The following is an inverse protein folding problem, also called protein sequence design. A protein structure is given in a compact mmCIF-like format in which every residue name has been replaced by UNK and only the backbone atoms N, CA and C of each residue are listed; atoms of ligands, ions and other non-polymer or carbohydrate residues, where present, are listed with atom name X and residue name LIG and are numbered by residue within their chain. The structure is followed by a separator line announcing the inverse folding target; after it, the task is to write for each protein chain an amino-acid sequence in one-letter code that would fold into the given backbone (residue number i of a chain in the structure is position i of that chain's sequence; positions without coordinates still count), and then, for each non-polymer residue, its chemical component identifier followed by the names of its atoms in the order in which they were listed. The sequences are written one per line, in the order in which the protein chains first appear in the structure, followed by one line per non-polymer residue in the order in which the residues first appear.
data_IF_187856185641
#
_entry.id   IF_187856185641
#
_cell.length_a   1.000
_cell.length_b   1.000
_cell.length_c   1.000
_cell.angle_alpha   90.00
_cell.angle_beta   90.00
_cell.angle_gamma   90.00
#
_symmetry.space_group_name_H-M   'P 1'
#
loop_
_entity.id
_entity.type
_entity.pdbx_description
1 polymer ?
#
# COMPACT_ATOMS: atom_id res chain seq x y z
N UNK A 1 -11.29 -48.13 8.72
CA UNK A 1 -9.86 -47.61 8.72
C UNK A 1 -9.50 -46.77 7.83
N UNK A 2 -8.97 -47.45 6.41
CA UNK A 2 -8.65 -46.56 5.30
C UNK A 2 -9.18 -45.55 4.60
N UNK A 3 -10.93 -45.60 4.95
CA UNK A 3 -11.60 -44.38 4.10
C UNK A 3 -11.46 -43.47 5.92
N UNK A 4 -11.51 -43.43 6.85
CA UNK A 4 -11.24 -42.34 7.69
C UNK A 4 -9.86 -41.86 7.58
N UNK A 5 -8.42 -42.29 7.32
CA UNK A 5 -7.69 -41.90 6.94
C UNK A 5 -7.49 -40.42 5.65
N UNK A 6 -7.86 -41.29 5.13
CA UNK A 6 -8.29 -40.08 3.77
C UNK A 6 -9.13 -39.20 3.71
N UNK A 7 -10.29 -39.19 4.73
CA UNK A 7 -10.83 -37.81 4.92
C UNK A 7 -10.17 -37.27 5.72
N UNK A 8 -9.04 -37.44 6.72
CA UNK A 8 -8.56 -36.59 7.58
C UNK A 8 -7.33 -35.84 6.88
N UNK A 9 -6.63 -36.82 5.72
CA UNK A 9 -5.38 -36.11 5.21
C UNK A 9 -6.24 -35.40 3.68
N UNK A 10 -7.56 -35.24 3.71
CA UNK A 10 -8.01 -34.16 2.52
C UNK A 10 -8.44 -32.93 3.59
N UNK A 11 -9.16 -33.08 4.33
CA UNK A 11 -9.29 -32.27 5.44
C UNK A 11 -8.06 -31.27 5.98
N UNK A 12 -6.78 -31.97 6.12
CA UNK A 12 -5.33 -31.31 6.46
C UNK A 12 -5.39 -30.29 5.58
N UNK A 13 -5.43 -31.11 4.13
CA UNK A 13 -4.90 -29.71 2.96
C UNK A 13 -5.92 -28.75 2.59
N UNK A 14 -6.68 -28.17 3.36
CA UNK A 14 -7.48 -27.08 3.15
C UNK A 14 -7.57 -26.04 3.56
N UNK A 15 -6.04 -26.35 4.96
CA UNK A 15 -5.59 -25.30 5.79
C UNK A 15 -4.55 -24.50 4.91
N UNK A 16 -4.47 -23.84 4.02
CA UNK A 16 -3.66 -23.00 3.34
C UNK A 16 -3.96 -21.65 3.34
N UNK A 17 -3.36 -21.57 4.28
CA UNK A 17 -3.33 -19.96 4.99
C UNK A 17 -2.91 -18.98 4.01
N UNK A 18 -4.12 -18.57 2.64
CA UNK A 18 -3.49 -17.74 2.17
C UNK A 18 -3.46 -15.97 2.55
N UNK A 19 -2.48 -16.10 2.83
CA UNK A 19 -1.84 -14.60 3.18
C UNK A 19 -2.22 -13.73 2.11
N UNK A 20 -2.77 -12.35 2.36
CA UNK A 20 -3.59 -11.56 1.56
C UNK A 20 -2.04 -10.75 0.95
N UNK A 21 -2.20 -10.77 -0.66
CA UNK A 21 -1.14 -10.39 -1.44
C UNK A 21 -1.72 -8.60 -2.14
N UNK A 22 -0.91 -7.55 -2.54
CA UNK A 22 -1.00 -6.79 -3.00
C UNK A 22 -1.85 -6.86 -4.43
N UNK A 23 -3.31 -6.85 -4.82
CA UNK A 23 -4.27 -6.84 -6.00
C UNK A 23 -2.96 -5.64 -6.81
N UNK A 24 -3.79 -6.67 -8.52
CA UNK A 24 -3.45 -5.64 -9.54
C UNK A 24 -4.28 -4.81 -9.99
N UNK A 25 -4.08 -3.63 -9.98
CA UNK A 25 -5.23 -2.26 -10.01
C UNK A 25 -4.22 -1.47 -11.14
N UNK A 26 -5.00 -0.64 -11.62
CA UNK A 26 -4.19 0.63 -12.37
C UNK A 26 -4.80 1.84 -11.67
N UNK A 27 -3.42 2.41 -11.35
CA UNK A 27 -3.61 3.74 -10.38
C UNK A 27 -2.87 4.72 -11.32
N UNK A 28 -2.91 6.31 -10.96
CA UNK A 28 -1.47 7.25 -12.13
C UNK A 28 -0.40 7.48 -11.41
N UNK A 29 0.60 7.79 -11.41
CA UNK A 29 1.91 8.24 -10.96
C UNK A 29 2.26 9.80 -10.85
N UNK A 30 3.22 10.30 -10.33
CA UNK A 30 3.41 11.39 -10.68
C UNK A 30 3.24 12.53 -11.88
N UNK A 31 3.40 11.35 -13.03
CA UNK A 31 3.68 12.04 -14.36
C UNK A 31 2.40 11.73 -15.24
N UNK A 32 1.32 11.65 -14.16
CA UNK A 32 0.08 10.61 -14.63
C UNK A 32 -0.08 9.78 -16.05
N UNK A 33 1.13 9.04 -15.79
CA UNK A 33 1.55 7.49 -16.29
C UNK A 33 0.40 6.53 -15.29
N UNK A 34 -0.08 6.03 -16.30
CA UNK A 34 -0.70 4.81 -16.12
C UNK A 34 -0.15 3.83 -15.24
N UNK A 35 -0.03 3.22 -14.11
CA UNK A 35 1.48 2.38 -13.42
C UNK A 35 -0.03 1.07 -12.87
N UNK A 36 0.12 -0.57 -13.11
CA UNK A 36 -0.02 -1.72 -11.89
C UNK A 36 0.19 -1.56 -10.72
N UNK A 37 -0.63 -1.87 -9.94
CA UNK A 37 0.07 -2.00 -8.18
C UNK A 37 1.06 -3.03 -8.01
N UNK A 38 0.85 -3.70 -9.26
CA UNK A 38 1.69 -5.59 -9.14
C UNK A 38 3.11 -5.20 -9.71
N UNK A 39 3.41 -3.91 -9.96
CA UNK A 39 4.89 -3.49 -10.46
C UNK A 39 5.76 -2.94 -8.89
N UNK A 40 4.82 -2.60 -8.08
CA UNK A 40 5.43 -2.23 -6.94
C UNK A 40 6.25 -3.31 -6.08
N UNK A 41 5.94 -4.43 -6.14
CA UNK A 41 6.91 -5.76 -5.78
C UNK A 41 7.50 -6.14 -6.25
N UNK A 42 9.02 -5.83 -5.98
CA UNK A 42 10.48 -5.69 -6.64
C UNK A 42 11.19 -7.33 -6.12
N UNK A 43 10.51 -8.05 -5.50
CA UNK A 43 11.65 -8.97 -4.51
C UNK A 43 12.85 -8.70 -4.07
N UNK A 44 12.38 -7.81 -3.14
CA UNK A 44 14.09 -6.92 -3.23
C UNK A 44 14.10 -6.71 -1.87
N UNK A 45 12.66 -5.51 -1.65
CA UNK A 45 12.97 -3.97 -0.41
C UNK A 45 11.49 -4.71 -0.18
N UNK A 46 10.92 -4.55 1.35
CA UNK A 46 9.76 -4.41 1.64
C UNK A 46 9.40 -2.85 1.26
N UNK A 47 7.95 -2.59 1.70
CA UNK A 47 7.55 -1.38 1.63
C UNK A 47 6.19 -1.17 2.64
N UNK A 48 6.25 0.22 3.07
CA UNK A 48 5.12 0.61 3.69
C UNK A 48 3.95 1.55 3.19
N UNK A 49 2.79 0.69 2.70
CA UNK A 49 1.70 1.54 2.20
C UNK A 49 0.81 2.30 2.82
N UNK A 50 0.90 3.94 2.69
CA UNK A 50 -0.60 4.62 3.35
C UNK A 50 -1.67 5.30 2.21
N UNK A 51 -2.60 4.53 2.74
CA UNK A 51 -3.69 5.43 2.25
C UNK A 51 -3.91 7.18 2.64
N UNK A 52 -4.11 8.04 1.61
CA UNK A 52 -4.55 9.59 2.61
C UNK A 52 -5.15 10.14 1.58
N UNK A 53 -6.26 11.20 1.95
CA UNK A 53 -6.31 12.02 1.23
C UNK A 53 -6.24 13.67 1.68
N UNK A 54 -6.38 14.61 0.54
CA UNK A 54 -6.19 16.04 1.13
C UNK A 54 -7.21 16.78 1.75
N UNK A 55 -8.28 15.93 2.28
CA UNK A 55 -9.09 16.44 3.41
C UNK A 55 -8.93 15.93 4.74
N UNK A 56 -7.54 14.61 4.38
CA UNK A 56 -7.62 13.98 5.99
C UNK A 56 -5.95 14.56 6.50
N UNK A 57 -6.60 15.87 7.36
CA UNK A 57 -5.76 16.45 8.51
C UNK A 57 -4.47 15.62 9.20
N UNK A 58 -5.07 14.27 10.05
CA UNK A 58 -4.41 13.28 10.35
C UNK A 58 -3.23 12.80 9.42
N UNK A 59 -3.99 12.05 8.10
CA UNK A 59 -2.51 11.35 6.77
C UNK A 59 -1.61 12.67 7.14
N UNK A 60 -1.96 13.63 6.64
CA UNK A 60 -0.73 14.92 6.29
C UNK A 60 0.05 14.49 7.46
N UNK A 61 -0.23 15.19 8.81
CA UNK A 61 0.50 14.89 9.82
C UNK A 61 1.17 13.61 9.78
N UNK A 62 0.91 12.31 9.63
CA UNK A 62 1.59 11.33 9.39
C UNK A 62 2.51 11.33 8.87
N UNK A 63 2.07 11.67 7.44
CA UNK A 63 3.23 11.58 5.96
C UNK A 63 4.13 12.95 6.30
N UNK A 64 4.67 13.32 7.14
CA UNK A 64 5.16 14.51 7.52
C UNK A 64 6.17 14.01 8.28
N UNK A 65 5.45 13.36 9.11
CA UNK A 65 6.63 12.79 10.09
C UNK A 65 6.87 11.53 9.96
N UNK A 66 6.77 10.61 8.67
CA UNK A 66 7.11 9.71 8.25
C UNK A 66 8.63 10.11 6.88
N UNK A 67 8.18 11.71 6.48
CA UNK A 67 9.12 12.05 5.50
C UNK A 67 10.00 11.97 6.54
N UNK A 68 10.33 13.18 7.34
CA UNK A 68 10.86 13.79 8.53
C UNK A 68 11.96 12.78 8.94
N UNK A 69 11.58 11.60 9.26
CA UNK A 69 12.37 10.35 9.82
C UNK A 69 12.78 9.04 9.26
N UNK A 70 12.60 9.32 7.89
CA UNK A 70 12.60 8.48 6.72
C UNK A 70 14.27 8.49 6.56
N UNK A 71 15.05 10.01 6.48
CA UNK A 71 16.29 9.38 6.15
C UNK A 71 17.44 8.44 7.11
N UNK A 72 16.80 8.92 8.61
CA UNK A 72 17.50 7.95 9.83
C UNK A 72 17.00 6.64 9.88
N UNK A 73 15.56 6.12 9.59
CA UNK A 73 15.15 4.92 9.75
C UNK A 73 15.87 4.14 8.48
N UNK A 74 16.26 4.70 7.03
CA UNK A 74 16.93 4.23 5.38
C UNK A 74 17.97 3.81 6.01
N UNK A 75 18.90 4.31 6.89
CA UNK A 75 20.86 4.26 7.18
C UNK A 75 20.07 2.77 8.59
N UNK A 76 19.16 2.23 9.39
CA UNK A 76 18.86 1.13 9.84
C UNK A 76 18.43 -0.29 9.20
N UNK A 77 17.72 0.66 7.91
CA UNK A 77 16.88 -0.59 7.23
C UNK A 77 16.23 -0.23 5.81
N UNK A 78 16.22 -1.12 4.66
CA UNK A 78 16.11 -0.61 3.67
C UNK A 78 14.95 -0.94 3.24
N UNK A 79 14.13 -0.12 3.48
CA UNK A 79 12.58 -0.24 2.68
C UNK A 79 12.27 1.02 1.76
N UNK A 80 10.69 0.85 1.45
CA UNK A 80 10.23 1.91 0.30
C UNK A 80 8.80 2.42 1.04
N UNK A 81 8.15 3.50 1.27
CA UNK A 81 7.28 4.75 1.26
C UNK A 81 6.60 4.78 0.01
N UNK A 82 5.48 4.42 0.22
CA UNK A 82 4.31 4.18 -1.29
C UNK A 82 2.96 5.23 -0.23
N UNK A 83 2.55 6.35 -0.92
CA UNK A 83 1.92 7.36 -0.16
C UNK A 83 0.69 7.05 -1.55
N UNK A 84 -0.99 6.46 -1.05
CA UNK A 84 -1.30 6.40 -2.03
C UNK A 84 -2.73 7.67 -1.58
N UNK A 85 -3.25 8.33 -2.79
CA UNK A 85 -3.82 9.49 -2.79
C UNK A 85 -5.39 8.52 -3.27
N UNK A 86 -6.67 8.99 -2.44
CA UNK A 86 -7.78 8.58 -2.29
C UNK A 86 -8.46 9.65 -3.04
N UNK A 87 -7.74 10.57 -3.09
CA UNK A 87 -8.65 12.11 -3.95
C UNK A 87 -9.39 11.32 -5.43
N UNK A 88 -10.46 11.45 -5.74
CA UNK A 88 -11.34 11.79 -6.92
C UNK A 88 -10.26 12.38 -8.00
N UNK A 89 -10.94 12.11 -9.37
CA UNK A 89 -10.43 13.20 -10.58
C UNK A 89 -10.71 14.60 -10.26
N UNK A 90 -11.16 14.93 -9.49
CA UNK A 90 -11.63 16.44 -9.21
C UNK A 90 -10.79 17.00 -8.29
N UNK A 91 -10.29 15.83 -7.32
CA UNK A 91 -9.55 16.35 -6.34
C UNK A 91 -7.74 16.00 -6.44
N UNK A 92 -7.47 15.46 -7.46
CA UNK A 92 -6.07 14.53 -7.67
C UNK A 92 -4.99 15.82 -7.83
N UNK A 93 -5.37 16.86 -8.81
CA UNK A 93 -4.41 18.25 -8.63
C UNK A 93 -4.15 18.77 -8.15
N UNK A 94 -5.07 18.75 -6.75
CA UNK A 94 -4.72 19.49 -5.36
C UNK A 94 -4.22 18.50 -4.67
N UNK A 95 -4.46 17.20 -4.84
CA UNK A 95 -3.25 16.32 -4.23
C UNK A 95 -1.65 16.51 -4.54
N UNK A 96 -1.50 16.19 -6.06
CA UNK A 96 -0.28 15.94 -6.42
C UNK A 96 0.53 17.27 -6.10
N UNK A 97 -0.44 19.10 -5.97
CA UNK A 97 0.50 20.01 -5.54
C UNK A 97 0.35 19.96 -3.72
N UNK A 98 -0.41 19.29 -3.12
CA UNK A 98 -0.10 19.16 -1.37
C UNK A 98 1.50 18.46 -1.57
N UNK A 99 1.13 16.95 -2.23
CA UNK A 99 2.57 16.30 -2.11
C UNK A 99 3.55 17.19 -2.37
N UNK A 100 3.73 17.53 -3.85
CA UNK A 100 4.88 18.73 -3.61
C UNK A 100 5.25 20.10 -2.43
N UNK A 101 4.44 20.77 -2.25
CA UNK A 101 4.40 21.45 -1.41
C UNK A 101 4.58 21.05 0.13
N UNK A 102 4.55 19.69 0.11
CA UNK A 102 5.08 18.80 1.53
C UNK A 102 6.40 18.22 1.26
N UNK A 103 7.00 18.09 0.31
CA UNK A 103 8.57 17.79 0.00
C UNK A 103 8.31 16.24 0.55
N UNK A 104 7.02 16.01 -0.01
CA UNK A 104 7.39 13.94 -0.22
C UNK A 104 8.17 13.24 -0.79
N UNK A 105 9.25 13.91 -1.20
CA UNK A 105 10.01 13.58 -2.95
C UNK A 105 10.72 11.90 -2.79
N UNK A 106 10.61 11.65 -1.72
CA UNK A 106 11.51 10.32 -1.36
C UNK A 106 10.51 9.43 -1.27
N UNK A 107 9.36 9.72 -1.68
CA UNK A 107 8.33 8.35 -1.08
C UNK A 107 7.22 8.23 -2.93
N UNK A 108 6.98 6.91 -3.21
CA UNK A 108 6.27 6.46 -3.99
C UNK A 108 4.99 6.64 -3.94
N UNK A 109 4.89 8.01 -4.82
CA UNK A 109 3.62 8.96 -4.54
C UNK A 109 2.48 8.62 -5.88
N UNK A 110 1.11 7.33 -5.30
CA UNK A 110 0.17 7.12 -6.73
C UNK A 110 -1.04 7.91 -6.42
N UNK A 111 -1.92 7.80 -7.58
CA UNK A 111 -3.24 8.27 -6.92
C UNK A 111 -4.00 7.85 -7.61
N UNK A 112 -5.02 6.92 -6.88
CA UNK A 112 -6.02 6.51 -6.75
C UNK A 112 -7.61 6.71 -7.38
N UNK A 113 -7.65 7.49 -8.52
CA UNK A 113 -8.79 8.35 -8.86
C UNK A 113 -10.09 8.04 -8.63
N UNK A 114 -9.84 6.50 -9.26
CA UNK A 114 -11.32 5.53 -9.12
C UNK A 114 -11.19 4.92 -7.97
N UNK A 115 -10.68 5.30 -7.23
CA UNK A 115 -10.25 4.19 -5.50
C UNK A 115 -10.75 3.20 -5.97
N UNK A 116 -9.86 2.11 -6.95
CA UNK A 116 -10.46 0.59 -7.00
C UNK A 116 -8.87 0.56 -6.33
N UNK A 117 -8.09 0.76 -6.11
CA UNK A 117 -6.74 0.19 -4.93
C UNK A 117 -7.29 0.06 -3.66
N UNK A 118 -8.21 1.32 -3.31
CA UNK A 118 -8.32 1.49 -1.68
C UNK A 118 -9.47 0.74 -1.62
N UNK A 119 -10.61 -0.14 -2.40
CA UNK A 119 -11.04 -0.93 -2.53
C UNK A 119 -10.50 -2.22 -2.21
N UNK A 120 -10.03 -2.67 -3.26
CA UNK A 120 -8.95 -3.72 -3.31
C UNK A 120 -8.37 -4.06 -2.05
N UNK A 121 -8.22 -2.70 -1.39
CA UNK A 121 -7.14 -3.42 -0.26
C UNK A 121 -7.79 -3.35 1.25
N UNK A 122 -9.50 -3.18 0.76
CA UNK A 122 -10.29 -3.00 2.25
C UNK A 122 -10.38 -1.68 2.90
N UNK A 123 -9.99 -0.86 2.36
CA UNK A 123 -9.64 0.54 2.96
C UNK A 123 -10.96 1.15 3.20
N UNK A 124 -11.22 1.40 4.27
CA UNK A 124 -12.50 1.87 4.56
C UNK A 124 -12.62 3.68 4.95
N UNK A 125 -11.35 3.52 6.12
CA UNK A 125 -11.03 5.16 6.15
C UNK A 125 -9.29 5.53 6.40
N UNK A 126 -8.98 6.77 6.50
CA UNK A 126 -7.63 6.78 6.25
C UNK A 126 -7.26 7.86 7.20
N UNK A 127 -6.01 8.12 7.96
CA UNK A 127 -5.20 7.15 7.03
C UNK A 127 -5.15 5.73 7.69
N UNK A 128 -4.64 4.91 6.79
CA UNK A 128 -4.88 3.45 6.84
C UNK A 128 -3.11 2.65 6.33
N UNK A 129 -2.84 2.21 7.07
CA UNK A 129 -1.04 1.94 7.23
C UNK A 129 -0.86 0.84 6.26
N UNK A 130 -0.36 0.02 5.75
CA UNK A 130 0.15 -1.37 5.52
C UNK A 130 1.69 -1.97 6.02
N UNK A 131 2.06 -2.77 6.02
CA UNK A 131 3.42 -3.20 6.00
C UNK A 131 3.59 -4.40 5.04
N UNK A 132 4.29 -4.09 3.79
CA UNK A 132 4.25 -5.44 2.88
C UNK A 132 5.64 -5.83 2.43
N UNK A 133 5.75 -6.82 2.54
CA UNK A 133 7.08 -7.53 2.51
C UNK A 133 7.51 -7.63 0.98
N UNK A 134 8.93 -7.96 0.89
CA UNK A 134 9.62 -7.97 -0.73
C UNK A 134 8.92 -8.67 -1.80
N UNK A 135 8.14 -9.53 -1.66
CA UNK A 135 6.93 -10.79 -2.40
C UNK A 135 5.96 -9.78 -2.32
N UNK A 136 5.22 -8.48 -2.04
CA UNK A 136 4.16 -8.54 -1.94
C UNK A 136 3.24 -8.91 -1.22
N UNK A 137 3.41 -9.56 0.23
CA UNK A 137 2.43 -10.28 1.14
C UNK A 137 2.27 -9.08 2.21
N UNK A 138 0.88 -8.98 2.57
CA UNK A 138 0.74 -7.85 3.68
C UNK A 138 0.73 -8.94 4.93
N UNK A 139 1.54 -8.07 6.27
CA UNK A 139 2.02 -8.63 7.44
C UNK A 139 0.92 -7.71 7.97
N UNK A 140 0.82 -6.51 8.17
CA UNK A 140 0.61 -5.61 9.08
C UNK A 140 -0.50 -4.92 8.66
N UNK A 141 -1.54 -4.60 9.58
CA UNK A 141 -2.44 -3.35 8.86
C UNK A 141 -2.65 -2.17 10.22
N UNK A 142 -2.66 -1.05 9.94
CA UNK A 142 -2.85 0.22 11.43
C UNK A 142 -3.85 1.27 11.11
#
# INVERSE_FOLDING_TARGET
MRALIVCITLLFALLTCTMAQIPSVKVEDTKGAQVNTASLVNHKTPMIISFWATTCKPCIRELDAINEQLPDWLEEAKFRVVAVSTDDSRSTAKARALAEGHGWDDFIMLYDKNQEFMRAMNVSLTPQVYVVDADGKIYWLF
#
